data_IF_353594947357
#
_entry.id   IF_353594947357
#
_cell.length_a   1.000
_cell.length_b   1.000
_cell.length_c   1.000
_cell.angle_alpha   90.00
_cell.angle_beta   90.00
_cell.angle_gamma   90.00
#
_symmetry.space_group_name_H-M   'P 1'
#
loop_
_entity.id
_entity.type
_entity.pdbx_description
1 polymer ?
#
# COMPACT_ATOMS: atom_id res chain seq x y z
N UNK A 1 46.36 -2.11 -29.34
CA UNK A 1 45.08 -3.66 -29.58
C UNK A 1 44.92 -3.34 -27.95
N UNK A 2 44.37 -2.42 -27.19
CA UNK A 2 44.13 -3.00 -25.98
C UNK A 2 42.75 -3.47 -25.74
N UNK A 3 43.09 -4.68 -24.85
CA UNK A 3 41.66 -5.74 -24.59
C UNK A 3 40.83 -4.95 -23.85
N UNK A 4 39.13 -4.77 -23.78
CA UNK A 4 38.75 -3.90 -22.85
C UNK A 4 38.58 -5.39 -21.98
N UNK A 5 38.99 -4.86 -20.55
CA UNK A 5 38.32 -5.91 -19.16
C UNK A 5 36.96 -5.76 -19.57
N UNK A 6 36.22 -6.57 -19.41
CA UNK A 6 35.09 -7.14 -19.21
C UNK A 6 34.88 -7.42 -17.78
N UNK A 7 34.99 -6.48 -16.88
CA UNK A 7 34.58 -7.01 -15.61
C UNK A 7 33.29 -5.55 -14.96
N UNK A 8 31.81 -5.73 -15.56
CA UNK A 8 31.25 -5.95 -14.25
C UNK A 8 30.75 -6.82 -13.59
N UNK A 9 31.63 -7.42 -12.99
CA UNK A 9 30.65 -7.93 -11.88
C UNK A 9 29.63 -7.21 -11.29
N UNK A 10 28.37 -7.37 -11.39
CA UNK A 10 26.94 -7.38 -11.36
C UNK A 10 27.14 -7.02 -9.79
N UNK A 11 27.45 -5.79 -9.28
CA UNK A 11 27.60 -5.36 -7.50
C UNK A 11 26.12 -5.44 -7.53
N UNK A 12 25.64 -6.24 -6.74
CA UNK A 12 23.57 -5.99 -6.53
C UNK A 12 23.97 -5.09 -5.18
N UNK A 13 22.84 -4.14 -5.88
CA UNK A 13 22.87 -2.47 -5.47
C UNK A 13 21.94 -2.85 -4.23
N UNK A 14 22.42 -2.55 -2.20
CA UNK A 14 21.17 -2.51 -1.19
C UNK A 14 20.44 -1.34 -1.58
N UNK A 15 19.33 -1.79 -1.66
CA UNK A 15 17.93 -0.68 -1.55
C UNK A 15 17.26 -0.94 -0.54
N UNK A 16 16.41 0.34 0.13
CA UNK A 16 15.38 0.28 1.10
C UNK A 16 14.34 -0.22 0.81
N UNK A 17 13.61 -0.76 1.51
CA UNK A 17 11.81 -1.82 1.61
C UNK A 17 11.28 -1.11 2.38
N UNK A 18 10.62 -0.20 2.55
CA UNK A 18 9.51 0.15 3.35
C UNK A 18 8.18 -0.87 3.35
N UNK A 19 7.47 -1.05 4.64
CA UNK A 19 6.06 -1.85 4.63
C UNK A 19 5.91 -1.13 5.62
N UNK A 20 4.14 -1.18 5.00
CA UNK A 20 3.62 -0.81 6.11
C UNK A 20 2.24 -1.51 5.90
N UNK A 21 2.06 -1.85 7.39
CA UNK A 21 0.80 -2.99 8.33
C UNK A 21 0.29 -2.19 8.93
N UNK A 22 -1.03 -2.32 8.51
CA UNK A 22 -1.99 -1.43 9.13
C UNK A 22 -3.11 -2.72 9.87
N UNK A 23 -2.84 -3.77 11.17
CA UNK A 23 -3.51 -4.07 11.46
C UNK A 23 -4.13 -4.32 12.71
N UNK A 24 -3.85 -2.90 13.43
CA UNK A 24 -4.41 -2.57 15.00
C UNK A 24 -5.87 -2.09 14.88
N UNK A 25 -6.26 -1.29 15.12
CA UNK A 25 -7.69 -0.92 14.94
C UNK A 25 -8.35 -1.08 13.64
N UNK A 26 -7.64 -1.41 12.65
CA UNK A 26 -8.02 -1.47 11.14
C UNK A 26 -8.70 -2.65 10.87
N UNK A 27 -9.08 -3.50 11.49
CA UNK A 27 -9.95 -4.53 11.33
C UNK A 27 -11.20 -4.85 10.79
N UNK A 28 -12.03 -3.38 11.57
CA UNK A 28 -13.74 -3.11 11.94
C UNK A 28 -13.68 -2.46 10.06
N UNK A 29 -12.24 -1.04 10.17
CA UNK A 29 -12.62 -0.15 9.11
C UNK A 29 -12.69 -1.48 7.83
N UNK A 30 -11.64 -2.96 7.42
CA UNK A 30 -11.01 -3.47 6.51
C UNK A 30 -12.80 -4.07 6.27
N UNK A 31 -13.51 -4.53 7.22
CA UNK A 31 -14.96 -5.22 6.87
C UNK A 31 -15.62 -4.39 6.66
N UNK A 32 -15.64 -2.76 7.17
CA UNK A 32 -16.21 -1.73 6.36
C UNK A 32 -16.26 -1.59 4.70
N UNK A 33 -15.23 -2.07 4.59
CA UNK A 33 -14.44 -1.61 3.12
C UNK A 33 -15.05 -2.70 2.41
N UNK A 34 -15.27 -4.02 2.71
CA UNK A 34 -15.71 -5.45 2.19
C UNK A 34 -16.63 -5.15 2.30
N UNK A 35 -17.88 -5.34 2.69
CA UNK A 35 -19.34 -5.28 2.99
C UNK A 35 -19.73 -3.80 2.47
N UNK A 36 -19.41 -2.78 1.69
CA UNK A 36 -19.19 -1.72 1.10
C UNK A 36 -19.15 -2.21 -0.17
N UNK A 37 -17.56 -2.81 -0.64
CA UNK A 37 -17.70 -3.24 -1.50
C UNK A 37 -19.00 -4.42 -2.17
N UNK A 38 -19.53 -5.03 -1.25
CA UNK A 38 -20.48 -6.07 -2.02
C UNK A 38 -22.11 -5.30 -1.48
N UNK A 39 -22.16 -3.90 -1.44
CA UNK A 39 -22.98 -3.62 -1.20
C UNK A 39 -24.23 -2.92 -2.74
N UNK A 40 -23.14 -2.82 -4.00
CA UNK A 40 -23.59 -2.30 -4.61
C UNK A 40 -24.00 -0.65 -4.79
N UNK A 41 -23.74 -0.48 -3.74
CA UNK A 41 -23.66 1.09 -3.80
C UNK A 41 -21.86 1.56 -3.43
N UNK A 42 -20.84 1.12 -3.14
CA UNK A 42 -19.91 0.65 -2.76
C UNK A 42 -18.90 2.50 -3.65
N UNK A 43 -18.05 2.81 -2.70
CA UNK A 43 -17.54 4.28 -3.63
C UNK A 43 -16.64 3.19 -4.57
N UNK A 44 -16.20 4.18 -5.89
CA UNK A 44 -15.93 3.35 -7.23
C UNK A 44 -14.67 3.06 -6.50
N UNK A 45 -13.66 4.01 -6.35
CA UNK A 45 -12.28 3.07 -5.46
C UNK A 45 -12.25 2.18 -4.88
N UNK A 46 -13.04 1.65 -3.96
CA UNK A 46 -13.39 0.45 -3.14
C UNK A 46 -13.19 -0.23 -3.91
N UNK A 47 -14.31 -0.54 -4.42
CA UNK A 47 -14.73 -1.75 -5.87
C UNK A 47 -13.80 -1.96 -6.58
N UNK A 48 -12.70 -1.04 -7.26
CA UNK A 48 -11.44 -1.17 -7.90
C UNK A 48 -10.37 -1.95 -7.73
N UNK A 49 -10.06 -1.95 -6.20
CA UNK A 49 -9.01 -1.90 -5.61
C UNK A 49 -9.05 -3.21 -5.38
N UNK A 50 -10.49 -3.98 -5.05
CA UNK A 50 -11.04 -5.53 -4.54
C UNK A 50 -10.53 -6.15 -5.79
N UNK A 51 -11.36 -5.41 -6.72
CA UNK A 51 -11.11 -6.03 -8.11
C UNK A 51 -9.72 -6.42 -8.81
N UNK A 52 -8.73 -5.44 -8.69
CA UNK A 52 -7.52 -5.69 -8.06
C UNK A 52 -6.50 -6.63 -7.77
N UNK A 53 -7.49 -7.61 -6.51
CA UNK A 53 -6.95 -8.24 -5.87
C UNK A 53 -6.40 -7.76 -4.92
N UNK A 54 -6.06 -6.14 -4.07
CA UNK A 54 -5.91 -5.74 -2.84
C UNK A 54 -6.91 -5.94 -1.95
N UNK A 55 -5.74 -6.43 -0.45
CA UNK A 55 -6.34 -6.60 0.81
C UNK A 55 -6.18 -5.68 1.35
N UNK A 56 -7.19 -5.20 2.25
CA UNK A 56 -7.34 -4.31 2.94
C UNK A 56 -6.46 -4.62 4.19
N UNK A 57 -7.11 -5.83 4.56
CA UNK A 57 -6.61 -6.15 5.54
C UNK A 57 -5.64 -7.64 5.60
N UNK A 58 -4.35 -7.94 6.41
CA UNK A 58 -3.56 -9.07 6.09
C UNK A 58 -3.24 -9.85 7.11
N UNK A 59 -3.24 -11.20 7.12
CA UNK A 59 -3.00 -12.42 7.65
C UNK A 59 -1.76 -12.40 7.46
N UNK A 60 -0.43 -13.39 8.55
CA UNK A 60 0.69 -13.26 8.24
C UNK A 60 0.94 -14.21 7.19
N UNK A 61 0.59 -15.14 6.31
CA UNK A 61 0.76 -15.59 5.39
C UNK A 61 1.04 -14.96 4.13
N UNK A 62 -0.05 -14.12 4.10
CA UNK A 62 -0.21 -13.19 2.96
C UNK A 62 0.86 -11.95 3.37
N UNK A 63 0.98 -11.63 4.47
CA UNK A 63 2.16 -10.61 4.33
C UNK A 63 3.10 -11.61 4.37
N UNK A 64 3.76 -12.43 4.46
CA UNK A 64 4.79 -13.60 4.08
C UNK A 64 4.97 -13.10 2.52
N UNK A 65 3.69 -14.14 2.20
CA UNK A 65 3.82 -14.15 0.55
C UNK A 65 3.85 -13.06 -0.44
N UNK A 66 3.62 -11.79 -0.10
CA UNK A 66 3.59 -10.32 -0.40
C UNK A 66 5.18 -10.46 0.06
N UNK A 67 5.76 -10.24 1.05
CA UNK A 67 7.07 -9.74 0.89
C UNK A 67 8.18 -10.81 0.08
N UNK A 68 7.72 -11.93 0.31
CA UNK A 68 8.91 -12.39 -0.62
C UNK A 68 8.44 -12.39 -2.29
N UNK A 69 7.58 -12.28 -3.08
CA UNK A 69 7.47 -11.19 -4.11
C UNK A 69 7.85 -10.40 -4.31
N UNK A 70 7.62 -8.92 -3.56
CA UNK A 70 8.64 -7.64 -3.44
C UNK A 70 10.09 -7.96 -3.42
N UNK A 71 10.51 -9.60 -2.83
CA UNK A 71 11.78 -8.94 -2.67
C UNK A 71 12.30 -10.11 -3.93
N UNK A 72 11.78 -10.93 -4.52
CA UNK A 72 11.98 -11.76 -6.19
C UNK A 72 11.80 -10.76 -6.85
N UNK A 73 10.96 -9.77 -6.39
CA UNK A 73 11.01 -8.28 -8.05
C UNK A 73 12.24 -7.61 -8.06
N UNK A 74 12.95 -7.36 -6.55
CA UNK A 74 14.02 -6.57 -6.75
C UNK A 74 15.29 -7.18 -6.65
N UNK A 75 15.34 -8.68 -7.03
CA UNK A 75 16.41 -9.78 -7.46
C UNK A 75 16.31 -9.76 -8.76
N UNK A 76 15.11 -9.39 -9.58
CA UNK A 76 15.43 -10.22 -10.65
C UNK A 76 15.45 -8.35 -11.50
N UNK A 77 15.85 -7.80 -10.77
CA UNK A 77 16.23 -5.88 -11.15
C UNK A 77 17.42 -6.14 -10.48
N UNK A 78 18.12 -6.99 -10.00
CA UNK A 78 19.99 -7.13 -9.06
C UNK A 78 19.55 -6.02 -8.02
N UNK A 79 19.00 -6.02 -7.44
CA UNK A 79 19.01 -5.57 -6.06
C UNK A 79 18.32 -6.32 -5.09
N UNK A 80 19.22 -5.83 -3.65
CA UNK A 80 19.25 -6.71 -2.30
C UNK A 80 18.18 -5.84 -1.57
N UNK A 81 17.28 -5.78 -0.70
CA UNK A 81 15.89 -5.28 0.04
C UNK A 81 16.62 -5.20 1.64
N UNK A 82 17.11 -4.30 1.84
CA UNK A 82 17.17 -3.80 3.59
C UNK A 82 15.35 -3.81 4.05
N UNK A 83 14.84 -4.37 4.50
CA UNK A 83 13.17 -4.17 5.08
C UNK A 83 13.59 -3.17 6.10
N UNK A 84 12.51 -2.25 6.45
CA UNK A 84 11.78 -1.50 7.46
C UNK A 84 10.39 -1.53 7.58
N UNK A 85 10.16 -1.84 8.49
CA UNK A 85 8.36 -1.85 8.93
C UNK A 85 7.81 -0.99 9.60
N UNK A 86 6.49 -0.48 9.00
CA UNK A 86 5.94 0.35 10.21
C UNK A 86 4.89 0.23 10.32
N UNK A 87 3.77 -0.01 11.80
CA UNK A 87 2.66 -0.78 12.10
C UNK A 87 2.33 -0.15 13.10
N UNK A 88 1.05 0.10 13.18
CA UNK A 88 0.15 0.16 13.90
C UNK A 88 0.30 -1.07 15.44
N UNK A 89 0.54 -2.22 14.90
CA UNK A 89 0.97 -2.92 15.68
C UNK A 89 2.07 -3.30 15.62
N UNK A 90 3.06 -3.26 16.43
CA UNK A 90 4.47 -3.71 16.15
C UNK A 90 4.50 -5.33 16.38
N UNK A 91 3.67 -5.80 17.58
CA UNK A 91 4.54 -7.23 17.52
C UNK A 91 4.03 -7.99 16.15
N UNK A 92 3.25 -7.60 14.65
CA UNK A 92 3.71 -8.12 13.69
C UNK A 92 4.86 -8.82 13.11
N UNK A 93 5.64 -8.03 13.19
CA UNK A 93 7.48 -8.58 12.68
C UNK A 93 8.14 -9.18 13.03
N UNK A 94 7.65 -9.69 14.31
CA UNK A 94 8.37 -10.70 15.74
C UNK A 94 7.40 -12.26 15.15
N UNK A 95 6.24 -12.21 14.45
CA UNK A 95 5.85 -13.67 14.33
C UNK A 95 6.69 -14.62 13.76
N UNK A 96 6.76 -15.86 14.37
CA UNK A 96 7.44 -16.87 13.79
C UNK A 96 7.78 -17.11 11.92
N UNK A 97 6.87 -17.00 11.37
CA UNK A 97 6.60 -17.09 9.87
C UNK A 97 7.15 -15.33 9.55
N UNK A 98 7.70 -14.15 9.86
CA UNK A 98 8.46 -13.28 9.31
C UNK A 98 9.57 -13.26 9.93
N UNK A 99 9.83 -13.78 10.88
CA UNK A 99 11.72 -13.63 11.58
C UNK A 99 12.68 -14.08 10.46
N UNK A 100 12.25 -14.80 9.40
CA UNK A 100 13.36 -14.74 8.39
C UNK A 100 13.48 -13.90 7.57
N UNK A 101 12.60 -12.81 7.61
CA UNK A 101 12.50 -11.85 6.43
C UNK A 101 13.67 -10.13 6.84
N UNK A 102 13.89 -10.34 8.47
CA UNK A 102 14.40 -9.65 9.13
C UNK A 102 14.15 -7.96 8.84
N UNK A 103 12.80 -8.18 9.25
CA UNK A 103 12.39 -6.54 9.13
C UNK A 103 12.97 -5.54 10.13
N UNK A 104 13.81 -4.66 10.00
CA UNK A 104 14.21 -3.62 10.93
C UNK A 104 12.83 -2.73 11.27
N UNK A 105 13.08 -1.92 12.81
CA UNK A 105 11.69 -1.02 13.07
C UNK A 105 12.65 -0.10 13.88
N UNK A 106 12.06 1.34 13.65
CA UNK A 106 12.55 2.36 14.51
C UNK A 106 12.43 2.03 16.55
N UNK A 107 11.60 0.97 16.52
CA UNK A 107 11.76 0.62 18.13
C UNK A 107 13.12 0.29 18.15
N UNK A 108 13.61 0.20 17.53
CA UNK A 108 15.50 -0.48 17.49
C UNK A 108 16.08 0.88 17.96
N UNK A 109 16.12 2.46 17.22
CA UNK A 109 16.29 3.58 17.71
C UNK A 109 14.88 4.16 19.02
N UNK A 110 14.18 3.72 19.11
CA UNK A 110 12.83 4.05 20.46
C UNK A 110 13.70 5.11 21.38
N UNK A 111 14.74 4.45 21.91
CA UNK A 111 15.49 5.50 23.20
C UNK A 111 16.37 6.87 22.14
N UNK A 112 16.79 6.86 21.07
CA UNK A 112 16.82 8.07 20.37
C UNK A 112 16.09 9.10 19.88
N UNK A 113 14.82 8.07 19.49
CA UNK A 113 13.64 9.10 18.98
C UNK A 113 12.99 9.43 20.21
N UNK A 114 12.89 9.11 21.22
CA UNK A 114 12.82 9.47 22.58
C UNK A 114 13.65 10.44 22.94
N UNK A 115 15.03 10.37 22.97
CA UNK A 115 15.87 11.78 23.10
C UNK A 115 15.50 12.53 22.32
N UNK A 116 15.48 12.48 20.85
CA UNK A 116 15.35 13.54 20.19
C UNK A 116 13.39 14.03 20.24
N UNK A 117 12.57 13.19 20.93
CA UNK A 117 11.60 13.95 21.28
C UNK A 117 11.51 14.96 22.10
N UNK A 118 12.64 14.53 23.31
CA UNK A 118 12.98 15.37 24.43
C UNK A 118 14.30 16.90 23.73
N UNK A 119 14.24 16.64 22.88
CA UNK A 119 15.13 18.01 22.46
C UNK A 119 13.80 18.90 21.28
N UNK A 120 13.35 17.96 20.63
CA UNK A 120 11.84 18.57 19.33
C UNK A 120 10.73 19.23 20.58
N UNK A 121 10.72 18.62 21.33
CA UNK A 121 9.58 19.13 22.66
C UNK A 121 10.52 20.13 23.50
N UNK A 122 11.82 20.54 23.35
CA UNK A 122 12.14 21.77 23.51
C UNK A 122 11.81 23.17 22.72
N UNK A 123 11.85 22.96 21.68
CA UNK A 123 11.66 23.31 20.25
C UNK A 123 10.62 24.12 19.40
N UNK A 124 9.21 23.26 19.49
CA UNK A 124 8.09 22.66 18.94
C UNK A 124 7.07 23.30 20.31
N UNK A 125 7.58 23.87 21.28
CA UNK A 125 6.74 24.92 22.05
C UNK A 125 6.99 26.45 21.61
N UNK A 126 6.67 27.09 20.66
CA UNK A 126 6.28 28.25 20.33
C UNK A 126 5.43 28.70 19.29
N UNK A 127 4.70 27.37 18.40
CA UNK A 127 3.90 27.83 17.34
C UNK A 127 2.63 26.98 18.25
N UNK A 128 1.93 27.20 18.53
CA UNK A 128 -0.06 27.20 18.70
C UNK A 128 -0.36 25.67 18.48
N UNK A 129 0.60 24.79 19.78
CA UNK A 129 -0.04 23.55 19.81
C UNK A 129 0.63 22.32 20.26
N UNK A 130 0.98 21.53 21.45
CA UNK A 130 1.86 20.66 21.36
C UNK A 130 1.66 19.59 20.66
N UNK A 131 2.72 18.87 19.91
CA UNK A 131 2.67 17.92 19.12
C UNK A 131 2.30 16.96 19.68
N UNK A 132 1.49 15.88 19.59
CA UNK A 132 0.94 14.67 20.27
C UNK A 132 2.05 13.82 20.53
N UNK A 133 2.81 13.82 21.64
CA UNK A 133 3.82 12.52 21.44
C UNK A 133 3.75 11.62 20.33
N UNK A 134 2.64 11.02 20.64
CA UNK A 134 1.89 9.37 19.59
C UNK A 134 2.07 10.02 18.52
N UNK A 135 2.19 11.49 17.89
CA UNK A 135 2.13 11.68 16.46
C UNK A 135 3.50 11.45 15.83
N UNK A 136 4.26 11.80 16.41
CA UNK A 136 6.11 11.73 16.10
C UNK A 136 5.93 10.77 15.22
N UNK A 137 6.06 9.17 16.35
CA UNK A 137 6.32 7.84 15.25
C UNK A 137 6.18 7.86 14.22
N UNK A 138 4.49 8.25 13.81
CA UNK A 138 4.42 7.76 12.40
C UNK A 138 4.86 8.85 11.61
N UNK A 139 5.15 10.10 11.90
CA UNK A 139 5.52 11.52 10.85
C UNK A 139 7.35 10.54 10.51
N UNK A 140 7.56 10.28 11.53
CA UNK A 140 8.93 9.23 11.22
C UNK A 140 9.37 8.26 10.37
N UNK A 141 7.80 7.37 10.72
CA UNK A 141 7.79 6.15 9.92
C UNK A 141 7.40 6.78 8.07
N UNK A 142 7.15 7.94 7.72
CA UNK A 142 6.82 8.33 7.01
C UNK A 142 7.07 8.95 5.98
N UNK A 143 8.34 9.77 6.99
CA UNK A 143 9.49 10.37 6.16
C UNK A 143 10.55 9.15 5.65
N UNK A 144 10.57 8.44 6.58
CA UNK A 144 11.83 7.08 6.49
C UNK A 144 11.00 6.11 5.36
N UNK A 145 9.76 6.13 5.52
CA UNK A 145 8.94 5.29 4.39
C UNK A 145 9.04 6.09 2.45
N UNK A 146 8.85 7.53 2.83
CA UNK A 146 8.66 8.27 1.58
C UNK A 146 10.42 8.23 0.99
N UNK A 147 11.42 7.26 1.63
CA UNK A 147 12.67 7.55 1.24
C UNK A 147 13.09 5.94 0.53
N UNK A 148 12.02 5.29 0.76
CA UNK A 148 12.44 4.17 -0.05
C UNK A 148 12.26 3.76 -1.03
N UNK A 149 13.39 2.76 -1.97
CA UNK A 149 13.13 2.80 -3.85
C UNK A 149 11.65 1.15 -3.57
N UNK A 150 11.56 0.91 -2.60
CA UNK A 150 10.47 -0.32 -3.03
C UNK A 150 9.53 -0.52 -1.61
N UNK A 151 8.36 -0.28 -1.84
CA UNK A 151 6.98 0.38 -1.18
C UNK A 151 6.51 -0.60 -1.17
N UNK A 152 5.74 -1.31 0.03
CA UNK A 152 4.74 -2.52 -0.15
C UNK A 152 3.91 -1.77 1.14
N UNK A 153 2.93 -1.56 0.43
CA UNK A 153 1.90 -0.41 1.49
C UNK A 153 0.27 -0.99 1.09
N UNK A 154 -0.50 -0.54 2.19
CA UNK A 154 -1.99 -0.38 2.42
C UNK A 154 -2.51 0.64 1.99
N UNK A 155 -3.09 0.13 0.62
CA UNK A 155 -4.29 1.15 -0.26
C UNK A 155 -5.06 1.75 0.42
N UNK A 156 -6.24 0.79 1.22
CA UNK A 156 -6.94 1.44 2.13
C UNK A 156 -5.96 2.35 3.42
N UNK A 157 -4.95 2.55 3.13
CA UNK A 157 -4.23 3.20 4.72
C UNK A 157 -3.87 4.88 4.28
N UNK A 158 -4.27 5.92 4.82
CA UNK A 158 -4.25 7.49 4.67
C UNK A 158 -3.19 7.20 5.39
N UNK A 159 -2.07 6.73 6.15
CA UNK A 159 -0.55 6.69 6.31
C UNK A 159 0.03 6.12 4.97
N UNK A 160 -0.29 5.26 3.99
CA UNK A 160 0.32 4.65 2.77
C UNK A 160 0.01 6.19 1.83
N UNK A 161 -1.27 6.42 1.76
CA UNK A 161 -1.68 8.16 0.83
C UNK A 161 -0.27 8.93 0.96
N UNK A 162 -0.57 9.14 2.82
CA UNK A 162 0.54 10.50 2.94
C UNK A 162 1.99 10.16 2.46
N UNK A 163 2.53 8.75 2.73
CA UNK A 163 3.84 8.18 1.76
C UNK A 163 3.99 8.43 0.51
N UNK A 164 3.03 8.35 -0.13
CA UNK A 164 2.77 8.46 -1.62
C UNK A 164 3.04 10.19 -1.79
N UNK A 165 2.27 11.19 -0.91
CA UNK A 165 2.11 12.04 -1.18
C UNK A 165 3.53 13.10 -1.00
N UNK A 166 4.19 12.25 0.25
CA UNK A 166 5.25 12.55 0.68
C UNK A 166 6.64 12.55 -0.92
N UNK A 167 6.13 11.48 -1.50
CA UNK A 167 6.89 10.77 -2.43
C UNK A 167 7.32 12.11 -3.70
N UNK A 168 5.60 12.46 -4.14
CA UNK A 168 5.37 13.16 -5.08
C UNK A 168 5.45 14.51 -4.38
N UNK A 169 5.61 15.17 -3.58
CA UNK A 169 5.80 16.51 -2.88
C UNK A 169 7.60 16.41 -3.19
N UNK A 170 8.65 15.96 -3.16
CA UNK A 170 9.79 15.84 -2.78
C UNK A 170 10.11 16.02 -4.90
N UNK A 171 9.45 15.53 -5.63
CA UNK A 171 9.25 15.33 -7.20
C UNK A 171 8.63 16.57 -7.54
N UNK A 172 8.05 17.73 -7.15
CA UNK A 172 7.33 18.64 -7.38
C UNK A 172 7.21 19.15 -8.88
N UNK A 173 8.59 19.17 -9.43
CA UNK A 173 8.58 19.56 -10.48
C UNK A 173 8.16 18.24 -11.88
N UNK A 174 8.14 16.86 -11.08
CA UNK A 174 6.99 16.10 -12.20
C UNK A 174 6.19 15.49 -12.00
N UNK A 175 5.46 15.43 -10.72
CA UNK A 175 4.60 14.74 -10.36
C UNK A 175 3.34 15.73 -9.15
N UNK A 176 3.96 16.25 -8.16
CA UNK A 176 3.83 17.35 -7.20
C UNK A 176 2.53 16.28 -6.55
N UNK A 177 1.34 17.23 -6.06
CA UNK A 177 0.90 15.77 -4.81
C UNK A 177 -0.10 14.94 -6.08
N UNK A 178 -0.07 13.77 -5.33
CA UNK A 178 -0.43 12.80 -6.01
C UNK A 178 -1.08 11.70 -4.85
N UNK A 179 -2.05 10.92 -5.41
CA UNK A 179 -2.44 9.85 -4.25
C UNK A 179 -2.24 8.54 -4.93
N UNK A 180 -1.73 8.21 -6.18
CA UNK A 180 -1.08 6.83 -6.50
C UNK A 180 -0.22 7.51 -7.54
N UNK A 181 0.94 6.44 -7.55
CA UNK A 181 1.80 6.58 -8.64
C UNK A 181 1.80 5.42 -9.86
N UNK A 182 1.38 5.93 -11.25
CA UNK A 182 1.53 5.51 -12.38
C UNK A 182 3.28 4.41 -12.39
N UNK A 183 2.71 3.51 -13.62
CA UNK A 183 4.38 2.36 -13.96
C UNK A 183 5.28 3.39 -14.48
N UNK A 184 4.42 4.81 -15.22
CA UNK A 184 5.76 5.45 -15.57
C UNK A 184 6.48 6.58 -14.57
N UNK A 185 5.52 7.12 -14.13
CA UNK A 185 5.83 7.90 -12.58
C UNK A 185 6.65 7.19 -11.84
N UNK A 186 6.43 5.91 -11.16
CA UNK A 186 7.45 5.02 -10.62
C UNK A 186 8.92 4.66 -11.13
N UNK A 187 8.81 4.51 -12.56
CA UNK A 187 9.85 4.39 -13.12
C UNK A 187 11.19 6.00 -13.27
N UNK A 188 10.09 6.86 -13.73
CA UNK A 188 10.95 8.20 -14.06
C UNK A 188 11.16 8.93 -12.25
N UNK A 189 10.52 8.40 -11.03
CA UNK A 189 10.96 8.35 -9.96
C UNK A 189 11.92 7.30 -8.78
N UNK A 190 12.20 6.33 -9.84
CA UNK A 190 13.08 5.38 -9.04
C UNK A 190 12.71 4.45 -8.05
N UNK A 191 11.32 4.10 -7.87
CA UNK A 191 10.47 4.32 -7.27
C UNK A 191 9.37 2.99 -7.28
N UNK A 192 9.36 1.69 -6.17
CA UNK A 192 8.27 0.61 -6.76
C UNK A 192 7.59 0.38 -5.78
N UNK A 193 5.92 0.81 -6.23
CA UNK A 193 5.03 0.69 -5.33
C UNK A 193 4.05 -0.57 -5.56
N UNK A 194 4.38 -1.15 -4.54
CA UNK A 194 3.24 -2.52 -4.47
C UNK A 194 2.32 -1.98 -3.40
N UNK A 195 1.48 -3.15 -3.55
CA UNK A 195 0.79 -2.87 -2.28
C UNK A 195 0.08 -4.46 -1.97
N UNK A 196 -0.49 -4.68 -0.95
CA UNK A 196 -1.04 -5.95 -0.10
C UNK A 196 -1.68 -6.36 -1.55
N UNK A 197 -1.84 -7.97 -1.60
CA UNK A 197 -2.45 -8.76 -2.34
C UNK A 197 -3.21 -9.83 -1.56
N UNK A 198 -4.14 -10.57 -1.51
CA UNK A 198 -4.89 -11.42 -1.40
C UNK A 198 -3.74 -12.66 -1.53
N UNK A 199 -4.29 -13.61 -0.70
CA UNK A 199 -3.03 -14.90 -1.06
C UNK A 199 -3.81 -15.86 -2.11
N UNK A 200 -5.16 -15.76 -2.43
CA UNK A 200 -6.02 -15.95 -3.61
C UNK A 200 -6.78 -14.63 -4.02
N UNK A 201 -6.33 -13.78 -4.78
CA UNK A 201 -7.36 -13.02 -5.56
C UNK A 201 -7.98 -13.48 -6.48
N UNK A 202 -8.39 -14.72 -6.25
CA UNK A 202 -9.46 -15.65 -6.90
C UNK A 202 -10.87 -16.51 -6.08
N UNK A 203 -10.80 -15.97 -5.09
CA UNK A 203 -11.35 -16.49 -4.03
C UNK A 203 -12.73 -16.09 -4.19
N UNK A 204 -13.37 -16.87 -4.60
CA UNK A 204 -14.99 -16.51 -5.16
C UNK A 204 -15.89 -16.64 -3.66
N UNK A 205 -14.96 -16.93 -2.54
CA UNK A 205 -16.23 -16.61 -1.01
C UNK A 205 -15.68 -14.81 -1.07
N UNK A 206 -14.63 -14.68 -1.71
CA UNK A 206 -13.86 -12.68 -1.50
C UNK A 206 -14.24 -11.95 -2.50
N UNK A 207 -14.50 -12.45 -3.78
CA UNK A 207 -14.86 -11.78 -4.91
C UNK A 207 -16.18 -11.91 -4.72
N UNK A 208 -16.58 -10.75 -5.49
CA UNK A 208 -17.62 -9.91 -4.97
C UNK A 208 -19.03 -9.88 -6.24
N UNK A 209 -19.89 -11.26 -6.65
CA UNK A 209 -20.71 -11.30 -7.77
C UNK A 209 -20.50 -10.52 -9.17
N UNK A 210 -18.57 -11.31 -9.48
CA UNK A 210 -18.42 -11.34 -10.95
C UNK A 210 -17.80 -12.77 -11.04
N UNK A 211 -18.18 -12.83 -12.41
CA UNK A 211 -17.23 -14.00 -12.61
C UNK A 211 -16.68 -13.82 -13.30
N UNK A 212 -15.45 -14.68 -13.32
CA UNK A 212 -14.17 -14.23 -13.98
C UNK A 212 -13.91 -15.56 -15.58
N UNK A 213 -14.50 -14.76 -16.27
CA UNK A 213 -13.58 -15.86 -17.45
C UNK A 213 -12.81 -15.32 -18.06
N UNK A 214 -12.13 -16.61 -18.46
CA UNK A 214 -10.53 -16.11 -19.50
C UNK A 214 -10.78 -16.01 -20.69
N UNK A 215 -10.69 -15.21 -21.57
CA UNK A 215 -10.35 -15.25 -23.01
C UNK A 215 -8.75 -15.62 -23.21
N UNK A 216 -8.55 -16.23 -24.49
CA UNK A 216 -6.96 -16.49 -24.44
C UNK A 216 -5.91 -15.84 -24.93
N UNK A 217 -6.24 -14.14 -24.39
CA UNK A 217 -5.26 -13.33 -24.07
C UNK A 217 -5.68 -12.25 -22.90
N UNK A 218 -6.61 -12.46 -22.28
CA UNK A 218 -7.23 -11.52 -21.28
C UNK A 218 -7.92 -11.76 -19.91
N UNK A 219 -7.92 -11.34 -19.05
CA UNK A 219 -8.63 -11.63 -17.65
C UNK A 219 -9.75 -10.57 -18.42
N UNK A 220 -10.91 -11.22 -18.30
CA UNK A 220 -12.55 -10.48 -18.11
C UNK A 220 -13.03 -10.34 -17.43
N UNK A 221 -13.51 -9.45 -16.44
CA UNK A 221 -14.63 -9.82 -15.78
C UNK A 221 -15.66 -9.30 -16.03
N UNK A 222 -17.03 -10.53 -16.28
CA UNK A 222 -18.01 -10.41 -16.54
C UNK A 222 -18.93 -10.34 -15.00
N UNK A 223 -19.91 -9.37 -15.42
CA UNK A 223 -21.03 -9.00 -14.02
C UNK A 223 -21.77 -10.30 -13.93
N UNK A 224 -22.01 -10.93 -12.52
CA UNK A 224 -22.33 -12.08 -12.21
C UNK A 224 -23.98 -12.07 -12.60
N UNK A 225 -24.48 -13.04 -13.59
CA UNK A 225 -25.87 -12.69 -13.92
C UNK A 225 -26.77 -13.22 -12.68
N UNK A 226 -26.94 -12.06 -11.72
CA UNK A 226 -27.67 -12.16 -10.33
C UNK A 226 -28.34 -10.85 -9.69
N UNK A 227 -27.27 -9.83 -10.52
CA UNK A 227 -27.26 -8.49 -9.73
C UNK A 227 -28.75 -7.82 -10.53
N UNK A 228 -30.18 -7.89 -10.09
CA UNK A 228 -31.13 -7.23 -11.16
C UNK A 228 -30.48 -5.49 -11.13
N UNK A 229 -30.86 -5.09 -12.26
CA UNK A 229 -31.06 -3.96 -12.41
C UNK A 229 -32.09 -3.36 -12.21
N UNK A 230 -31.95 -2.27 -11.48
CA UNK A 230 -33.24 -1.36 -10.65
C UNK A 230 -33.63 -0.97 -12.03
N UNK A 231 -35.36 -2.02 -11.82
CA UNK A 231 -36.01 -1.77 -12.79
C UNK A 231 -36.50 -0.15 -13.15
N UNK A 232 -36.57 0.44 -14.43
CA UNK A 232 -37.00 1.99 -15.01
C UNK A 232 -37.26 2.70 -14.23
N UNK A 233 -36.95 3.28 -13.80
CA UNK A 233 -37.75 4.61 -12.85
C UNK A 233 -38.51 4.97 -13.78
N UNK A 234 -39.61 5.02 -13.40
CA UNK A 234 -41.32 5.16 -13.73
C UNK A 234 -40.75 7.09 -14.58
N UNK A 235 -41.62 6.64 -15.60
CA UNK A 235 -41.77 7.44 -16.24
C UNK A 235 -43.20 7.73 -16.10
N UNK A 236 -43.31 9.12 -15.19
CA UNK A 236 -44.49 9.49 -14.61
C UNK A 236 -44.89 11.14 -16.17
N UNK A 237 -45.26 10.33 -17.15
CA UNK A 237 -45.97 11.31 -17.93
C UNK A 237 -46.65 11.97 -17.29
N UNK A 238 -46.83 13.42 -16.97
CA UNK A 238 -47.91 14.14 -16.61
C UNK A 238 -48.74 14.66 -17.97
N UNK A 239 -49.58 13.93 -18.34
CA UNK A 239 -50.59 14.34 -19.42
C UNK A 239 -51.65 15.05 -18.73
N UNK A 240 -51.47 16.88 -18.83
CA UNK A 240 -52.74 17.48 -18.46
C UNK A 240 -53.74 17.39 -20.13
N UNK A 241 -55.13 16.75 -18.94
CA UNK A 241 -55.76 17.40 -19.72
C UNK A 241 -57.24 17.49 -18.66
N UNK A 242 -57.38 18.63 -18.81
CA UNK A 242 -58.72 19.42 -18.14
C UNK A 242 -58.13 20.48 -17.45
#
# INVERSE_FOLDING_TARGET
>A
MRRRDASAEGASSVRLACVHVRRGDFHESCMHYEEEARSGRARQWVVSHFERGFSCWQTDAELELNLQLVRANAAANGNVLAFYGSSDEPKVFTSASLHQINVSKLQRWASRIQQLESTVGGVIISSQGEVQKSALGAIIDQLVCSRASYLLLNIFSTFSQMVIAHIGVRHSEKIGFVRDLTLSQQGALGVHVDFWRRQNPFDETKLLGVSVVWDNIALRMNQAVGIVPETEASTSTAKSQL
#
